data_IF_534450112798
#
_entry.id   IF_534450112798
#
_cell.length_a   1.000
_cell.length_b   1.000
_cell.length_c   1.000
_cell.angle_alpha   90.00
_cell.angle_beta   90.00
_cell.angle_gamma   90.00
#
_symmetry.space_group_name_H-M   'P 1'
#
loop_
_entity.id
_entity.type
_entity.pdbx_description
1 polymer ?
#
# COMPACT_ATOMS: atom_id res chain seq x y z
N UNK A 1 -23.37 -13.64 -5.61
CA UNK A 1 -22.36 -12.30 -5.01
C UNK A 1 -22.68 -12.16 -3.33
N UNK A 2 -21.74 -12.49 -3.06
CA UNK A 2 -22.09 -11.95 -1.85
C UNK A 2 -22.10 -10.24 -1.56
N UNK A 3 -22.80 -10.07 -0.52
CA UNK A 3 -23.01 -8.61 0.13
C UNK A 3 -21.88 -8.24 0.85
N UNK A 4 -21.16 -7.01 0.51
CA UNK A 4 -20.07 -7.10 1.77
C UNK A 4 -20.62 -6.12 2.46
N UNK A 5 -21.08 -6.57 4.08
CA UNK A 5 -21.16 -5.98 4.83
C UNK A 5 -19.97 -5.14 5.68
N UNK A 6 -19.55 -4.03 4.75
CA UNK A 6 -18.38 -2.73 5.55
C UNK A 6 -18.25 -2.62 6.82
N UNK A 7 -19.42 -2.42 7.45
CA UNK A 7 -19.72 -1.69 8.78
C UNK A 7 -19.56 -3.19 9.97
N UNK A 8 -19.48 -4.17 9.79
CA UNK A 8 -19.80 -5.43 9.87
C UNK A 8 -18.08 -5.60 9.75
N UNK A 9 -17.13 -5.73 8.70
CA UNK A 9 -15.58 -5.64 8.85
C UNK A 9 -14.39 -4.84 9.24
N UNK A 10 -15.18 -3.13 9.10
CA UNK A 10 -14.29 -2.23 9.50
C UNK A 10 -14.97 -1.22 10.64
N UNK A 11 -16.34 -1.26 10.93
CA UNK A 11 -16.43 -0.12 11.94
C UNK A 11 -15.93 -0.48 13.18
N UNK A 12 -15.88 -1.49 13.60
CA UNK A 12 -14.98 -1.82 15.22
C UNK A 12 -13.77 -1.30 15.00
N UNK A 13 -13.68 -0.59 14.43
CA UNK A 13 -12.53 0.68 14.48
C UNK A 13 -12.71 2.16 14.68
N UNK A 14 -13.97 2.45 15.12
CA UNK A 14 -14.20 3.53 15.58
C UNK A 14 -14.56 3.35 17.48
N UNK A 15 -14.14 2.19 17.36
CA UNK A 15 -13.17 1.97 19.59
C UNK A 15 -12.13 2.63 19.43
N UNK A 16 -11.63 1.93 18.63
CA UNK A 16 -9.65 3.14 18.39
C UNK A 16 -9.54 4.50 17.78
N UNK A 17 -10.58 5.17 17.19
CA UNK A 17 -10.22 6.17 16.47
C UNK A 17 -11.67 7.04 16.74
N UNK A 18 -12.20 6.60 17.11
CA UNK A 18 -13.52 7.38 17.01
C UNK A 18 -14.33 7.83 15.92
N UNK A 19 -15.76 8.58 15.58
CA UNK A 19 -16.12 8.30 14.28
C UNK A 19 -15.46 9.28 13.35
N UNK A 20 -14.95 10.23 13.81
CA UNK A 20 -13.94 11.32 12.74
C UNK A 20 -12.64 10.47 12.31
N UNK A 21 -11.79 9.71 12.75
CA UNK A 21 -11.14 9.23 12.74
C UNK A 21 -10.85 7.88 12.06
N UNK A 22 -12.23 6.78 12.31
CA UNK A 22 -12.49 6.53 11.14
C UNK A 22 -13.16 6.31 9.81
N UNK A 23 -13.74 7.46 9.65
CA UNK A 23 -14.58 8.12 8.26
C UNK A 23 -13.39 9.15 7.69
N UNK A 24 -11.80 9.33 8.27
CA UNK A 24 -10.86 9.52 7.79
C UNK A 24 -10.09 8.20 6.79
N UNK A 25 -9.65 7.28 7.60
CA UNK A 25 -9.26 6.19 7.76
C UNK A 25 -10.11 5.37 6.17
N UNK A 26 -11.10 5.71 6.42
CA UNK A 26 -12.30 5.03 5.49
C UNK A 26 -12.35 5.68 3.69
N UNK A 27 -11.93 6.60 4.12
CA UNK A 27 -11.20 7.95 2.91
C UNK A 27 -10.16 7.98 2.30
N UNK A 28 -8.99 7.32 3.52
CA UNK A 28 -7.50 7.47 3.06
C UNK A 28 -7.09 6.82 1.34
N UNK A 29 -6.70 7.43 0.93
CA UNK A 29 -5.72 7.46 -0.77
C UNK A 29 -4.11 7.28 -0.22
N UNK A 30 -4.07 5.58 0.02
CA UNK A 30 -2.17 5.49 0.27
C UNK A 30 -1.79 4.96 -0.95
N UNK A 31 -0.04 5.72 -1.10
CA UNK A 31 0.83 4.83 -1.92
C UNK A 31 2.02 4.12 -0.89
N UNK A 32 1.95 3.13 -1.51
CA UNK A 32 3.12 2.01 -0.81
C UNK A 32 3.93 2.15 -2.08
N UNK A 33 5.54 2.24 -1.49
CA UNK A 33 6.72 2.28 -2.15
C UNK A 33 7.24 0.98 -1.54
N UNK A 34 7.37 0.37 -2.55
CA UNK A 34 7.90 -1.09 -2.21
C UNK A 34 7.36 -1.86 -1.87
N UNK A 35 6.85 -3.16 -2.04
CA UNK A 35 5.93 -4.23 -1.43
C UNK A 35 6.68 -5.70 -1.04
N UNK A 36 7.41 -5.50 -0.53
CA UNK A 36 8.63 -6.55 -0.12
C UNK A 36 8.13 -6.69 1.20
N UNK A 37 9.09 -7.06 2.37
CA UNK A 37 8.97 -7.49 3.98
C UNK A 37 8.32 -6.83 4.56
N UNK A 38 8.58 -5.58 4.41
CA UNK A 38 7.79 -4.34 5.46
C UNK A 38 6.80 -4.08 4.46
N UNK A 39 6.52 -3.67 3.22
CA UNK A 39 5.29 -2.85 2.51
C UNK A 39 4.38 -3.62 2.17
N UNK A 40 4.46 -4.91 2.20
CA UNK A 40 3.35 -5.92 1.66
C UNK A 40 2.73 -6.18 2.94
N UNK A 41 3.16 -6.27 3.92
CA UNK A 41 2.51 -6.19 5.40
C UNK A 41 1.36 -4.55 5.62
N UNK A 42 2.26 -3.56 5.47
CA UNK A 42 1.67 -2.58 5.23
C UNK A 42 -0.08 -2.10 4.35
N UNK A 43 0.38 -2.62 3.38
CA UNK A 43 -0.80 -2.76 2.46
C UNK A 43 -1.71 -3.76 3.04
N UNK A 44 -1.64 -4.79 3.04
CA UNK A 44 -2.65 -5.45 4.10
C UNK A 44 -3.45 -5.48 5.36
N UNK A 45 -2.26 -4.32 6.26
CA UNK A 45 -2.78 -3.80 7.67
C UNK A 45 -3.91 -2.22 7.05
N UNK A 46 -3.56 -1.82 6.07
CA UNK A 46 -4.44 -0.76 5.49
C UNK A 46 -5.58 -1.05 4.76
N UNK A 47 -5.56 -2.78 4.37
CA UNK A 47 -6.95 -2.57 3.29
C UNK A 47 -7.83 -3.48 4.83
N UNK A 48 -7.21 -3.95 5.84
CA UNK A 48 -7.97 -4.40 6.64
C UNK A 48 -8.60 -3.28 7.57
N UNK A 49 -7.88 -2.14 7.68
CA UNK A 49 -8.48 -0.60 8.30
C UNK A 49 -9.69 -0.39 7.30
N UNK A 50 -10.03 -0.73 5.89
CA UNK A 50 -10.84 -0.20 4.76
C UNK A 50 -10.71 0.91 4.35
N UNK A 51 -8.87 1.19 3.95
CA UNK A 51 -8.82 2.30 3.45
C UNK A 51 -9.41 2.42 2.06
N UNK A 52 -9.67 3.80 1.21
CA UNK A 52 -10.17 4.06 0.37
C UNK A 52 -9.78 3.39 -1.03
N UNK A 53 -8.47 3.46 -1.32
CA UNK A 53 -7.55 3.08 -2.26
C UNK A 53 -6.07 2.93 -1.69
N UNK A 54 -5.16 2.05 -2.66
CA UNK A 54 -4.18 1.63 -2.10
C UNK A 54 -3.38 1.62 -3.54
N UNK A 55 -2.24 2.54 -4.23
CA UNK A 55 -1.76 2.49 -5.00
C UNK A 55 -0.24 1.76 -4.18
N UNK A 56 0.07 0.67 -5.45
CA UNK A 56 1.41 -0.46 -4.92
C UNK A 56 2.38 -0.08 -6.30
N UNK A 57 3.66 0.25 -5.40
CA UNK A 57 4.62 0.53 -6.49
C UNK A 57 5.74 -0.43 -6.09
N UNK A 58 6.02 -1.57 -7.26
CA UNK A 58 6.74 -2.18 -7.25
C UNK A 58 7.26 -2.98 -8.34
N UNK A 59 8.69 -3.07 -9.16
CA UNK A 59 8.44 -3.76 -10.18
C UNK A 59 8.88 -5.72 -9.91
N UNK A 60 8.98 -5.80 -9.05
CA UNK A 60 9.26 -7.15 -8.57
C UNK A 60 8.26 -8.63 -8.32
N UNK A 61 8.58 -9.55 -9.35
CA UNK A 61 7.65 -10.71 -8.76
C UNK A 61 7.82 -11.79 -7.95
N UNK A 62 7.20 -12.19 -7.51
CA UNK A 62 7.11 -12.92 -6.43
C UNK A 62 7.87 -14.28 -6.87
N UNK A 63 9.06 -14.35 -5.19
CA UNK A 63 10.03 -15.53 -5.97
C UNK A 63 9.91 -16.43 -4.62
N UNK A 64 10.24 -17.56 -4.74
CA UNK A 64 10.65 -18.82 -3.35
C UNK A 64 11.03 -18.42 -2.22
N UNK A 65 12.08 -17.30 -2.39
CA UNK A 65 12.77 -16.42 -1.05
C UNK A 65 12.22 -15.41 -0.66
N UNK A 66 10.78 -15.22 -0.97
CA UNK A 66 10.02 -14.20 -0.52
C UNK A 66 8.97 -14.97 0.58
N UNK A 67 9.20 -15.84 0.45
CA UNK A 67 7.86 -16.80 1.25
C UNK A 67 7.65 -16.52 2.35
N UNK A 68 9.10 -16.81 3.02
CA UNK A 68 9.07 -16.51 4.72
C UNK A 68 9.08 -14.89 5.00
N UNK A 69 8.54 -14.12 4.58
CA UNK A 69 8.27 -12.69 5.08
C UNK A 69 7.46 -11.88 4.45
N UNK A 70 7.26 -11.94 3.16
CA UNK A 70 6.61 -11.04 2.05
C UNK A 70 4.79 -11.96 2.43
N UNK A 71 3.41 -10.97 2.64
CA UNK A 71 2.41 -11.61 2.83
C UNK A 71 2.02 -12.36 1.62
N UNK A 72 1.91 -12.08 0.40
CA UNK A 72 1.42 -12.33 -1.14
C UNK A 72 2.16 -13.19 -1.50
N UNK A 73 3.74 -13.76 -0.85
CA UNK A 73 3.96 -14.69 -1.43
C UNK A 73 3.69 -15.95 -0.88
N UNK A 74 3.23 -16.81 -1.78
CA UNK A 74 2.75 -18.30 -1.59
C UNK A 74 3.19 -19.01 -2.98
N UNK A 75 2.98 -20.05 -2.69
CA UNK A 75 3.35 -21.37 -3.62
C UNK A 75 2.46 -21.39 -4.84
N UNK A 76 1.14 -20.74 -4.52
CA UNK A 76 0.10 -19.94 -5.46
C UNK A 76 0.41 -18.98 -6.58
N UNK A 77 1.16 -18.02 -6.34
CA UNK A 77 1.35 -16.74 -6.29
C UNK A 77 2.58 -16.72 -7.07
N UNK A 78 3.78 -17.78 -6.93
CA UNK A 78 5.31 -17.81 -7.65
C UNK A 78 5.08 -17.04 -8.96
N UNK A 79 6.14 -16.44 -9.21
CA UNK A 79 6.43 -15.42 -10.68
C UNK A 79 5.59 -14.67 -10.93
N UNK A 80 4.13 -14.92 -10.44
CA UNK A 80 3.35 -13.21 -10.76
C UNK A 80 3.90 -11.55 -10.02
N UNK A 81 3.77 -11.00 -10.90
CA UNK A 81 3.71 -9.35 -10.52
C UNK A 81 3.88 -9.47 -8.65
N UNK A 82 4.48 -8.85 -7.84
CA UNK A 82 3.50 -8.57 -6.72
C UNK A 82 2.97 -8.00 -6.33
N UNK A 83 2.94 -6.82 -7.21
CA UNK A 83 1.56 -5.56 -6.97
C UNK A 83 0.69 -6.32 -7.42
N UNK A 84 0.39 -7.62 -8.65
CA UNK A 84 -1.11 -7.87 -8.66
C UNK A 84 -1.40 -9.41 -7.32
N UNK A 85 -0.26 -10.11 -7.18
CA UNK A 85 -0.88 -10.85 -6.47
C UNK A 85 -1.29 -10.01 -4.95
N UNK A 86 -0.76 -9.15 -4.70
CA UNK A 86 -0.77 -8.05 -3.32
C UNK A 86 -2.43 -7.36 -3.64
N UNK A 87 -2.74 -6.88 -4.94
CA UNK A 87 -4.01 -6.65 -5.31
C UNK A 87 -5.32 -7.53 -5.16
N UNK A 88 -5.11 -8.94 -5.66
CA UNK A 88 -5.97 -9.80 -5.95
C UNK A 88 -6.16 -10.47 -4.51
N UNK A 89 -5.44 -10.24 -3.54
CA UNK A 89 -5.52 -10.72 -2.23
C UNK A 89 -6.21 -9.39 -1.46
N UNK A 90 -6.09 -8.35 -1.36
CA UNK A 90 -6.66 -7.19 -1.16
C UNK A 90 -8.23 -7.07 -2.07
N UNK A 91 -8.59 -7.54 -2.76
CA UNK A 91 -9.64 -7.37 -3.29
C UNK A 91 -10.62 -8.64 -2.11
N UNK A 92 -9.75 -9.60 -1.81
CA UNK A 92 -10.64 -10.50 -1.06
C UNK A 92 -11.20 -10.03 0.42
N UNK A 93 -9.99 -9.44 1.22
CA UNK A 93 -10.20 -8.56 2.31
C UNK A 93 -11.05 -7.53 2.31
N UNK A 94 -11.12 -6.65 1.02
CA UNK A 94 -11.80 -5.59 1.14
C UNK A 94 -12.00 -5.19 -0.72
N UNK A 95 -13.08 -5.87 -1.02
CA UNK A 95 -13.75 -5.42 -2.37
C UNK A 95 -13.87 -4.28 -3.00
N UNK A 96 -14.61 -2.96 -2.34
CA UNK A 96 -14.34 -1.68 -2.30
C UNK A 96 -13.13 -0.69 -2.14
N UNK A 97 -11.80 -1.38 -1.87
CA UNK A 97 -10.36 -1.25 -2.37
C UNK A 97 -10.49 -0.47 -3.77
N UNK A 98 -9.68 0.69 -4.14
CA UNK A 98 -10.03 0.93 -5.29
C UNK A 98 -8.09 0.66 -4.98
N UNK A 99 -7.77 -0.29 -5.87
CA UNK A 99 -5.90 -0.79 -5.85
C UNK A 99 -5.54 -0.31 -7.40
N UNK A 100 -4.35 0.17 -7.46
CA UNK A 100 -3.68 0.24 -8.29
C UNK A 100 -1.94 -0.21 -8.62
N UNK A 101 -1.92 -1.17 -9.01
CA UNK A 101 -0.72 -1.77 -9.01
C UNK A 101 0.69 -1.34 -9.85
N UNK A 102 1.42 -0.37 -9.74
CA UNK A 102 2.13 0.08 -11.05
C UNK A 102 3.74 -1.02 -10.89
N UNK A 103 3.87 -1.29 -11.76
CA UNK A 103 4.83 -2.53 -11.83
C UNK A 103 6.23 -1.79 -12.51
N UNK A 104 6.45 -0.61 -11.44
CA UNK A 104 8.02 -0.10 -11.78
C UNK A 104 8.70 -0.14 -10.38
N UNK A 105 10.38 0.67 -10.08
CA UNK A 105 10.77 0.73 -9.44
C UNK A 105 10.31 2.65 -8.90
N UNK A 106 10.11 3.17 -8.01
CA UNK A 106 10.22 4.94 -7.41
C UNK A 106 11.51 4.98 -7.61
N UNK A 107 12.25 6.38 -8.78
CA UNK A 107 13.48 6.54 -8.91
C UNK A 107 13.09 7.50 -8.78
N UNK A 108 14.89 8.52 -8.55
CA UNK A 108 14.61 10.05 -8.66
C UNK A 108 14.00 10.83 -9.94
N UNK A 109 14.19 9.48 -10.70
CA UNK A 109 13.93 10.37 -12.45
C UNK A 109 12.29 10.34 -12.50
N UNK A 110 11.69 9.20 -11.74
CA UNK A 110 10.43 8.98 -12.62
C UNK A 110 9.28 9.75 -11.39
N UNK A 111 9.79 9.84 -10.49
CA UNK A 111 9.11 10.43 -9.03
C UNK A 111 9.32 12.19 -9.11
N UNK A 112 8.06 12.94 -8.69
CA UNK A 112 7.05 12.05 -8.52
C UNK A 112 5.25 11.83 -9.73
N UNK A 113 6.00 11.67 -11.14
CA UNK A 113 5.17 11.33 -11.53
C UNK A 113 4.54 10.15 -11.30
N UNK A 114 4.47 9.18 -10.46
CA UNK A 114 3.75 8.09 -10.01
C UNK A 114 2.86 8.10 -9.01
N UNK A 115 2.50 9.20 -8.73
CA UNK A 115 1.55 9.37 -7.75
C UNK A 115 0.28 9.52 -8.16
N UNK A 116 -1.16 9.58 -7.76
CA UNK A 116 -2.45 9.68 -8.37
C UNK A 116 -2.44 11.11 -8.07
N UNK A 117 -3.45 11.43 -8.82
CA UNK A 117 -4.03 12.30 -8.63
C UNK A 117 -4.84 13.32 -7.24
N UNK A 118 -4.95 12.03 -6.44
CA UNK A 118 -5.30 12.15 -5.04
C UNK A 118 -4.84 11.24 -3.93
N UNK A 119 -3.85 12.05 -3.09
CA UNK A 119 -2.75 11.01 -2.21
C UNK A 119 -2.88 11.71 -0.94
N UNK A 120 -2.96 11.29 -0.22
CA UNK A 120 -3.63 11.57 1.19
C UNK A 120 -1.83 10.90 2.19
N UNK A 121 -1.79 9.78 2.05
CA UNK A 121 -0.40 9.41 2.91
C UNK A 121 1.00 8.61 1.39
N UNK A 122 2.09 8.60 1.69
CA UNK A 122 3.31 7.77 1.13
C UNK A 122 4.07 7.24 2.25
N UNK A 123 4.07 5.97 2.34
CA UNK A 123 4.70 5.18 2.66
C UNK A 123 5.73 4.41 1.91
N UNK A 124 7.12 4.78 2.24
CA UNK A 124 8.27 4.36 1.82
C UNK A 124 8.58 3.07 2.17
N UNK A 125 8.81 1.88 1.81
CA UNK A 125 9.14 0.89 2.02
C UNK A 125 10.00 0.33 1.15
N UNK A 126 11.04 1.00 0.56
CA UNK A 126 11.88 0.74 -0.83
C UNK A 126 13.06 0.80 0.43
N UNK A 127 14.02 -0.31 -0.44
CA UNK A 127 15.62 -0.64 -0.14
C UNK A 127 16.19 0.00 -1.09
N UNK A 128 15.87 0.80 -1.78
CA UNK A 128 17.10 2.08 -2.82
C UNK A 128 17.51 3.35 -2.68
N UNK A 129 18.81 2.93 -1.83
CA UNK A 129 18.89 4.49 -1.12
C UNK A 129 18.53 5.59 -1.62
N UNK A 130 18.74 5.82 -2.81
CA UNK A 130 18.97 6.86 -4.00
C UNK A 130 17.43 7.04 -4.17
N UNK A 131 16.38 6.27 -3.86
CA UNK A 131 15.26 6.57 -4.10
C UNK A 131 14.48 7.06 -3.43
N UNK A 132 14.89 6.43 -1.80
CA UNK A 132 14.75 7.37 -0.45
C UNK A 132 14.97 8.43 -0.02
N UNK A 133 16.22 8.84 -0.52
CA UNK A 133 16.81 10.29 -0.42
C UNK A 133 15.98 11.41 -1.43
N UNK A 134 15.48 10.73 -3.05
CA UNK A 134 14.69 11.85 -3.45
C UNK A 134 13.31 11.95 -3.22
N UNK A 135 12.74 10.71 -2.31
CA UNK A 135 11.31 10.49 -1.70
C UNK A 135 11.29 11.46 -0.81
N UNK A 136 12.47 11.41 0.50
CA UNK A 136 12.62 12.24 1.78
C UNK A 136 12.49 13.95 1.44
N UNK A 137 13.45 13.55 0.09
CA UNK A 137 13.54 15.39 -0.24
C UNK A 137 12.16 16.07 -0.96
N UNK A 138 11.45 14.98 -1.54
CA UNK A 138 10.11 15.65 -2.10
C UNK A 138 9.14 15.82 -0.56
N UNK A 139 9.26 15.05 0.18
CA UNK A 139 8.36 15.26 1.47
C UNK A 139 8.74 16.22 2.19
N UNK A 140 9.77 16.89 2.01
CA UNK A 140 9.77 18.27 2.80
C UNK A 140 9.19 19.45 2.69
N UNK A 141 9.04 18.95 1.25
CA UNK A 141 8.56 20.15 -0.01
C UNK A 141 7.24 20.28 0.30
N UNK A 142 6.61 19.12 0.36
CA UNK A 142 5.07 18.59 0.15
C UNK A 142 4.04 17.92 1.54
N UNK A 143 4.50 19.22 2.76
CA UNK A 143 3.85 18.78 4.13
C UNK A 143 2.82 18.78 3.84
N UNK A 144 1.19 18.49 3.11
CA UNK A 144 0.13 18.27 3.36
C UNK A 144 -0.18 17.00 3.12
N UNK A 145 1.18 16.37 2.32
CA UNK A 145 0.68 14.88 2.03
C UNK A 145 1.93 13.62 3.33
N UNK A 146 1.10 13.40 4.11
CA UNK A 146 1.79 12.26 5.32
C UNK A 146 3.07 11.52 4.70
N UNK A 147 3.66 11.56 4.99
CA UNK A 147 5.16 10.45 4.59
C UNK A 147 5.76 9.89 5.66
N UNK A 148 5.62 8.55 5.85
CA UNK A 148 6.00 7.48 6.75
C UNK A 148 7.54 6.47 5.67
N UNK A 149 8.85 7.20 6.54
CA UNK A 149 9.72 5.79 6.00
C UNK A 149 9.95 4.96 6.65
N UNK A 150 10.35 3.89 6.22
CA UNK A 150 10.38 2.51 6.87
C UNK A 150 11.94 2.09 6.11
N UNK A 151 12.87 1.36 7.16
CA UNK A 151 13.54 0.67 6.68
C UNK A 151 13.04 -0.70 6.46
N UNK A 152 14.09 -0.93 5.01
CA UNK A 152 13.70 -2.31 4.90
C UNK A 152 14.46 -3.74 5.10
#
# INVERSE_FOLDING_TARGET
MIDVDLERRFGGLRRLYGDAGYARVRTARVVIIGVGGVGSWAAEALARCGVAALTLIDMDHVAESNINRQVQALGATLGKAKVQALAERIADIHPGCDVHGIEEFATADNWPALLPSAVDAVIDACDQVRAKQALAAWARRNQDIAFVCVGA
#
